data_IF_557159833923
#
_entry.id   IF_557159833923
#
_cell.length_a   1.000
_cell.length_b   1.000
_cell.length_c   1.000
_cell.angle_alpha   90.00
_cell.angle_beta   90.00
_cell.angle_gamma   90.00
#
_symmetry.space_group_name_H-M   'P 1'
#
loop_
_entity.id
_entity.type
_entity.pdbx_description
1 polymer ?
#
# COMPACT_ATOMS: atom_id res chain seq x y z
N UNK A 1 19.10 -31.97 35.52
CA UNK A 1 18.50 -31.81 33.79
C UNK A 1 19.46 -31.66 33.36
N UNK A 2 19.78 -32.54 32.22
CA UNK A 2 20.97 -32.58 31.20
C UNK A 2 21.06 -31.23 30.35
N UNK A 3 22.08 -30.34 30.39
CA UNK A 3 22.01 -29.21 29.72
C UNK A 3 21.84 -29.45 28.28
N UNK A 4 21.48 -30.54 27.24
CA UNK A 4 20.95 -30.25 26.34
C UNK A 4 19.50 -30.15 26.22
N UNK A 5 18.74 -30.58 27.50
CA UNK A 5 17.06 -30.42 27.11
C UNK A 5 16.94 -28.83 27.45
N UNK A 6 17.99 -28.58 28.24
CA UNK A 6 17.62 -27.26 28.38
C UNK A 6 17.43 -25.96 27.34
N UNK A 7 19.21 -26.24 26.34
CA UNK A 7 18.83 -25.47 25.17
C UNK A 7 17.66 -25.89 24.33
N UNK A 8 17.57 -27.18 24.33
CA UNK A 8 16.05 -27.33 23.08
C UNK A 8 15.02 -26.82 23.43
N UNK A 9 14.51 -26.67 24.95
CA UNK A 9 13.98 -25.75 25.25
C UNK A 9 12.96 -24.32 25.46
N UNK A 10 14.87 -23.31 25.38
CA UNK A 10 14.46 -22.63 24.91
C UNK A 10 14.49 -21.69 23.53
N UNK A 11 14.92 -22.83 22.60
CA UNK A 11 14.68 -22.48 21.25
C UNK A 11 13.80 -23.10 20.81
N UNK A 12 12.60 -24.17 21.63
CA UNK A 12 11.12 -24.19 21.05
C UNK A 12 10.55 -23.06 21.75
N UNK A 13 10.88 -22.52 23.01
CA UNK A 13 9.85 -21.11 23.22
C UNK A 13 10.45 -19.77 22.11
N UNK A 14 11.68 -19.56 22.07
CA UNK A 14 12.31 -18.58 21.27
C UNK A 14 11.26 -18.50 19.55
N UNK A 15 11.38 -20.23 19.10
CA UNK A 15 10.47 -20.28 17.68
C UNK A 15 9.08 -20.10 17.75
N UNK A 16 8.51 -20.03 19.40
CA UNK A 16 6.99 -20.32 19.21
C UNK A 16 6.99 -18.85 19.14
N UNK A 17 7.58 -17.98 20.33
CA UNK A 17 7.46 -16.13 20.22
C UNK A 17 7.87 -15.53 18.91
N UNK A 18 8.52 -16.13 18.30
CA UNK A 18 9.07 -15.17 17.12
C UNK A 18 7.99 -15.69 15.55
N UNK A 19 7.26 -16.96 15.53
CA UNK A 19 6.99 -17.22 14.54
C UNK A 19 5.10 -16.80 14.66
N UNK A 20 5.09 -16.33 15.86
CA UNK A 20 3.60 -15.91 16.37
C UNK A 20 3.54 -14.59 16.80
N UNK A 21 4.45 -13.84 16.63
CA UNK A 21 4.90 -12.26 16.58
C UNK A 21 4.24 -11.59 15.47
N UNK A 22 4.12 -11.81 14.06
CA UNK A 22 3.26 -10.92 13.03
C UNK A 22 1.72 -11.31 13.27
N UNK A 23 1.28 -12.63 13.71
CA UNK A 23 -0.05 -12.80 14.02
C UNK A 23 -0.58 -11.76 14.73
N UNK A 24 0.26 -11.50 16.03
CA UNK A 24 0.24 -10.63 17.31
C UNK A 24 -0.18 -9.02 17.10
N UNK A 25 1.04 -8.52 15.94
CA UNK A 25 0.81 -7.48 15.45
C UNK A 25 -0.26 -7.46 14.72
N UNK A 26 -0.52 -8.44 13.85
CA UNK A 26 -2.09 -8.14 12.78
C UNK A 26 -3.54 -7.82 13.67
N UNK A 27 -3.21 -8.56 15.09
CA UNK A 27 -4.60 -9.04 15.78
C UNK A 27 -4.68 -7.38 16.76
N UNK A 28 -3.43 -7.12 16.66
CA UNK A 28 -2.99 -6.12 17.42
C UNK A 28 -4.56 -4.49 16.61
N UNK A 29 -3.64 -4.56 15.37
CA UNK A 29 -4.30 -3.82 14.43
C UNK A 29 -5.35 -3.70 14.17
N UNK A 30 -6.27 -4.90 13.63
CA UNK A 30 -7.62 -5.43 13.75
C UNK A 30 -8.45 -4.54 14.97
N UNK A 31 -8.05 -4.86 16.13
CA UNK A 31 -8.63 -4.38 17.14
C UNK A 31 -8.24 -2.54 17.04
N UNK A 32 -7.13 -2.04 16.77
CA UNK A 32 -6.83 -0.69 17.29
C UNK A 32 -7.88 0.06 16.03
N UNK A 33 -7.50 -0.74 14.70
CA UNK A 33 -8.83 -0.11 13.34
C UNK A 33 -10.19 0.00 13.56
N UNK A 34 -10.98 -0.93 14.68
CA UNK A 34 -11.88 -1.40 15.28
C UNK A 34 -12.60 -0.64 15.91
N UNK A 35 -11.79 -0.15 16.95
CA UNK A 35 -11.74 1.47 17.96
C UNK A 35 -11.82 2.42 16.97
N UNK A 36 -10.85 2.66 16.57
CA UNK A 36 -10.73 3.88 15.77
C UNK A 36 -11.61 4.13 14.68
N UNK A 37 -12.13 2.97 13.93
CA UNK A 37 -13.61 3.04 13.53
C UNK A 37 -15.13 3.32 14.10
N UNK A 38 -14.67 2.64 15.17
CA UNK A 38 -15.98 3.21 16.20
C UNK A 38 -16.16 4.76 16.82
N UNK A 39 -14.90 5.24 17.14
CA UNK A 39 -15.07 6.49 17.91
C UNK A 39 -14.75 8.10 16.72
N UNK A 40 -14.49 7.25 15.60
CA UNK A 40 -13.92 8.55 14.70
C UNK A 40 -15.48 8.28 13.38
N UNK A 41 -15.01 7.39 13.57
CA UNK A 41 -16.62 7.06 12.25
C UNK A 41 -15.96 6.26 11.56
N UNK A 42 -17.14 5.54 10.44
CA UNK A 42 -16.59 4.46 9.13
C UNK A 42 -16.05 4.96 8.59
N UNK A 43 -14.48 4.66 8.29
CA UNK A 43 -13.89 5.08 6.46
C UNK A 43 -13.56 3.67 6.03
N UNK A 44 -13.90 3.73 4.98
CA UNK A 44 -13.67 2.66 4.28
C UNK A 44 -12.74 2.01 3.82
N UNK A 45 -11.69 2.67 3.72
CA UNK A 45 -10.30 2.01 3.64
C UNK A 45 -9.76 1.74 5.05
N UNK A 46 -9.67 2.25 6.16
CA UNK A 46 -9.53 1.84 7.32
C UNK A 46 -10.40 0.06 7.26
N UNK A 47 -11.73 -0.17 6.92
CA UNK A 47 -12.47 -1.15 6.98
C UNK A 47 -11.85 -2.25 6.15
N UNK A 48 -11.16 -1.85 5.14
CA UNK A 48 -10.29 -2.98 3.93
C UNK A 48 -9.02 -3.17 4.58
N UNK A 49 -8.11 -2.48 5.61
CA UNK A 49 -7.08 -3.22 6.07
C UNK A 49 -7.19 -3.57 7.15
N UNK A 50 -8.67 -3.22 8.37
CA UNK A 50 -8.40 -3.93 9.41
C UNK A 50 -9.10 -5.45 9.06
N UNK A 51 -9.82 -5.91 7.50
CA UNK A 51 -10.20 -7.48 6.85
C UNK A 51 -9.24 -7.98 6.17
N UNK A 52 -8.01 -6.74 5.92
CA UNK A 52 -6.55 -7.48 5.08
C UNK A 52 -5.96 -8.09 6.65
N UNK A 53 -5.77 -7.26 7.76
CA UNK A 53 -4.95 -7.75 8.93
C UNK A 53 -5.79 -8.75 9.60
N UNK A 54 -7.02 -8.76 9.92
CA UNK A 54 -7.63 -10.67 9.93
C UNK A 54 -7.47 -11.16 9.13
N UNK A 55 -7.74 -11.20 8.24
CA UNK A 55 -6.89 -12.83 6.92
C UNK A 55 -5.14 -12.83 7.21
N UNK A 56 -4.59 -11.86 7.22
CA UNK A 56 -2.60 -11.77 7.63
C UNK A 56 -3.04 -12.63 8.90
N UNK A 57 -3.85 -12.24 10.13
CA UNK A 57 -3.82 -13.02 11.33
C UNK A 57 -3.93 -14.34 11.13
N UNK A 58 -4.72 -14.84 10.29
CA UNK A 58 -5.02 -16.27 10.13
C UNK A 58 -4.21 -16.90 9.29
N UNK A 59 -3.80 -16.45 8.69
CA UNK A 59 -1.82 -16.42 8.03
C UNK A 59 -1.29 -16.97 8.57
N UNK A 60 -1.12 -16.08 9.41
CA UNK A 60 0.43 -16.07 10.93
C UNK A 60 0.22 -17.35 11.63
N UNK A 61 -1.46 -17.31 11.84
CA UNK A 61 -1.76 -18.44 12.74
C UNK A 61 -1.38 -19.75 12.54
N UNK A 62 -1.68 -19.98 10.98
CA UNK A 62 -1.57 -21.47 10.42
C UNK A 62 0.31 -21.68 10.12
N UNK A 63 1.14 -20.31 10.03
CA UNK A 63 2.49 -20.34 10.37
C UNK A 63 2.71 -21.07 11.95
N UNK A 64 2.50 -20.29 12.51
CA UNK A 64 2.65 -20.48 13.48
C UNK A 64 2.74 -22.18 13.96
N UNK A 65 1.37 -22.52 14.05
CA UNK A 65 1.31 -23.84 13.83
C UNK A 65 1.85 -25.09 13.41
N UNK A 66 2.21 -24.85 11.92
CA UNK A 66 3.10 -25.17 11.41
C UNK A 66 4.36 -25.10 11.66
N UNK A 67 4.81 -24.47 12.41
CA UNK A 67 5.89 -24.01 12.55
C UNK A 67 6.74 -24.84 13.57
N UNK A 68 5.68 -24.75 14.70
CA UNK A 68 5.98 -25.53 16.04
C UNK A 68 4.94 -27.07 16.09
N UNK A 69 5.07 -27.79 14.90
CA UNK A 69 4.28 -29.06 14.70
C UNK A 69 3.50 -29.31 15.79
N UNK A 70 1.94 -28.42 15.93
CA UNK A 70 0.85 -28.81 16.69
C UNK A 70 0.13 -29.66 15.94
N UNK A 71 0.38 -30.64 15.58
CA UNK A 71 -0.48 -31.65 14.94
C UNK A 71 -1.62 -31.97 15.01
N UNK A 72 -2.05 -32.01 16.47
CA UNK A 72 -3.17 -32.15 16.49
C UNK A 72 -4.73 -31.14 15.60
N UNK A 73 -3.70 -29.65 15.86
CA UNK A 73 -4.75 -28.84 14.88
C UNK A 73 -4.42 -28.35 14.06
N UNK A 74 -3.39 -29.33 13.16
CA UNK A 74 -2.95 -28.72 11.64
C UNK A 74 -4.59 -28.86 10.77
N UNK A 75 -5.06 -29.53 10.54
CA UNK A 75 -5.73 -30.30 9.65
C UNK A 75 -7.14 -28.81 9.36
N UNK A 76 -7.29 -28.30 11.02
CA UNK A 76 -8.20 -26.90 10.60
C UNK A 76 -7.14 -25.42 10.60
N UNK A 77 -6.15 -25.76 11.00
CA UNK A 77 -5.10 -24.33 10.31
C UNK A 77 -4.91 -24.63 9.35
N UNK A 78 -4.31 -25.71 8.94
CA UNK A 78 -3.89 -26.09 7.25
C UNK A 78 -5.18 -25.26 6.54
N UNK A 79 -6.60 -25.81 6.50
CA UNK A 79 -7.30 -25.65 5.87
C UNK A 79 -7.60 -23.63 5.91
N UNK A 80 -7.24 -23.14 7.15
CA UNK A 80 -7.66 -21.90 7.22
C UNK A 80 -6.25 -20.95 6.91
N UNK A 81 -4.76 -21.64 6.84
CA UNK A 81 -3.78 -21.31 5.94
C UNK A 81 -3.87 -20.77 4.74
N UNK A 82 -4.94 -22.72 3.53
CA UNK A 82 -4.69 -22.43 2.10
C UNK A 82 -5.93 -21.58 1.79
N UNK A 83 -6.74 -21.07 2.57
CA UNK A 83 -7.56 -19.36 2.06
C UNK A 83 -6.76 -18.58 2.71
N UNK A 84 -6.09 -17.99 3.58
CA UNK A 84 -5.70 -17.06 4.12
C UNK A 84 -4.40 -16.59 3.03
N UNK A 85 -3.87 -17.12 2.88
CA UNK A 85 -2.69 -17.30 1.77
C UNK A 85 -3.15 -16.80 0.30
N UNK A 86 -3.76 -17.16 -0.04
CA UNK A 86 -4.36 -16.70 -1.35
C UNK A 86 -5.39 -15.69 -1.59
N UNK A 87 -6.42 -15.34 0.13
CA UNK A 87 -6.83 -14.07 0.40
C UNK A 87 -6.05 -12.81 0.74
N UNK A 88 -4.82 -12.97 0.98
CA UNK A 88 -4.09 -11.91 2.20
C UNK A 88 -3.39 -10.87 0.51
N UNK A 89 -3.00 -11.41 -0.69
CA UNK A 89 -2.71 -10.02 -1.86
C UNK A 89 -4.17 -9.70 -2.40
N UNK A 90 -5.27 -10.79 -2.58
CA UNK A 90 -6.30 -9.66 -3.12
C UNK A 90 -6.91 -8.83 -2.28
N UNK A 91 -7.02 -8.89 -0.98
CA UNK A 91 -7.60 -8.26 0.28
C UNK A 91 -6.56 -6.80 0.12
N UNK A 92 -5.05 -7.33 -0.04
CA UNK A 92 -4.55 -5.81 0.57
C UNK A 92 -4.69 -5.22 -1.35
N UNK A 93 -4.85 -6.07 -2.30
CA UNK A 93 -4.97 -5.00 -3.48
C UNK A 93 -6.49 -4.41 -3.31
N UNK A 94 -7.47 -4.70 -2.59
CA UNK A 94 -8.37 -4.29 -2.05
C UNK A 94 -8.75 -3.23 -1.02
N UNK A 95 -7.88 -3.34 -0.66
CA UNK A 95 -7.25 -1.62 0.53
C UNK A 95 -6.80 -0.80 -0.13
N UNK A 96 -5.64 -1.08 -1.36
CA UNK A 96 -5.34 -0.17 -2.57
C UNK A 96 -6.64 0.36 -3.48
N UNK A 97 -7.54 -0.27 -3.94
CA UNK A 97 -8.27 -0.11 -4.53
C UNK A 97 -9.27 0.95 -3.54
N UNK A 98 -9.49 0.37 -2.38
CA UNK A 98 -10.35 1.91 -1.19
C UNK A 98 -9.75 2.99 -1.33
N UNK A 99 -8.89 3.20 -1.35
CA UNK A 99 -7.99 4.44 -1.48
C UNK A 99 -7.72 5.33 -2.59
N UNK A 100 -8.06 4.49 -3.65
CA UNK A 100 -7.51 4.75 -5.24
C UNK A 100 -8.81 4.97 -6.54
N UNK A 101 -10.29 4.50 -5.77
CA UNK A 101 -11.23 4.35 -6.63
C UNK A 101 -12.43 4.54 -5.99
N UNK A 102 -13.52 5.55 -6.92
CA UNK A 102 -15.03 5.77 -6.62
C UNK A 102 -15.46 4.26 -5.71
N UNK A 103 -16.79 4.34 -5.42
CA UNK A 103 -17.87 3.25 -4.52
C UNK A 103 -17.88 1.96 -5.73
N UNK A 104 -17.87 2.69 -6.93
CA UNK A 104 -18.48 1.79 -8.02
C UNK A 104 -17.71 0.94 -8.88
N UNK A 105 -16.54 0.44 -8.48
CA UNK A 105 -15.53 -0.56 -8.40
C UNK A 105 -15.60 -1.32 -7.27
N UNK A 106 -15.19 -0.92 -6.26
CA UNK A 106 -15.44 -2.22 -5.19
C UNK A 106 -15.78 -3.03 -4.94
N UNK A 107 -17.12 -3.44 -5.64
CA UNK A 107 -17.93 -4.47 -5.82
C UNK A 107 -17.64 -5.24 -6.89
N UNK A 108 -16.80 -5.04 -7.53
CA UNK A 108 -16.53 -6.03 -8.83
C UNK A 108 -15.57 -6.66 -8.20
N UNK A 109 -14.34 -6.11 -7.34
CA UNK A 109 -13.30 -6.50 -7.24
C UNK A 109 -13.12 -7.84 -6.27
N UNK A 110 -14.23 -7.76 -5.58
CA UNK A 110 -14.18 -8.61 -4.47
C UNK A 110 -14.19 -10.39 -5.17
N UNK A 111 -14.49 -10.38 -6.17
CA UNK A 111 -14.16 -11.77 -7.32
C UNK A 111 -12.53 -12.15 -7.07
N UNK A 112 -12.14 -11.46 -6.68
CA UNK A 112 -10.59 -11.77 -6.67
C UNK A 112 -10.19 -12.33 -5.81
N UNK A 113 -10.84 -13.27 -4.38
CA UNK A 113 -11.19 -14.22 -3.45
C UNK A 113 -11.64 -15.20 -3.91
N UNK A 114 -12.44 -15.10 -4.80
CA UNK A 114 -12.32 -16.51 -5.21
C UNK A 114 -11.77 -17.81 -5.41
N UNK A 115 -10.54 -17.80 -5.54
CA UNK A 115 -9.66 -18.31 -5.99
C UNK A 115 -9.30 -19.28 -4.16
N UNK A 116 -9.46 -18.38 -3.31
CA UNK A 116 -9.03 -18.37 -2.05
C UNK A 116 -10.32 -19.47 -1.17
N UNK A 117 -11.40 -19.14 -1.50
CA UNK A 117 -12.68 -19.66 -0.97
C UNK A 117 -12.68 -20.88 -1.78
N UNK A 118 -12.61 -20.96 -2.83
CA UNK A 118 -12.95 -22.23 -3.54
C UNK A 118 -11.54 -23.21 -2.94
N UNK A 119 -10.54 -22.62 -2.77
CA UNK A 119 -9.33 -23.78 -2.68
C UNK A 119 -9.49 -24.31 -0.82
N UNK A 120 -9.85 -23.05 -0.31
CA UNK A 120 -10.11 -23.16 1.58
C UNK A 120 -11.26 -24.21 1.36
N UNK A 121 -12.35 -24.47 0.74
CA UNK A 121 -13.65 -25.70 0.69
C UNK A 121 -12.95 -26.11 0.74
N UNK A 122 -11.92 -26.45 -0.73
CA UNK A 122 -11.65 -28.32 -1.31
C UNK A 122 -10.59 -28.66 -0.09
N UNK A 123 -9.88 -28.05 0.15
CA UNK A 123 -8.79 -28.13 1.16
C UNK A 123 -9.37 -29.08 2.74
N UNK A 124 -10.87 -28.18 3.44
CA UNK A 124 -11.09 -28.60 4.33
C UNK A 124 -12.32 -29.48 4.17
N UNK A 125 -12.57 -29.47 2.96
CA UNK A 125 -13.45 -31.12 2.54
C UNK A 125 -12.64 -32.22 2.68
N UNK A 126 -11.53 -32.40 2.24
CA UNK A 126 -10.25 -33.14 1.76
C UNK A 126 -10.06 -33.43 3.30
N UNK A 127 -10.01 -32.80 3.98
CA UNK A 127 -9.55 -33.04 5.53
C UNK A 127 -10.87 -33.83 6.01
N UNK A 128 -11.69 -33.72 5.57
CA UNK A 128 -13.28 -34.24 6.33
C UNK A 128 -13.61 -35.43 6.01
N UNK A 129 -13.07 -35.52 4.76
CA UNK A 129 -13.13 -37.02 4.17
C UNK A 129 -12.00 -37.79 4.70
N UNK A 130 -10.63 -37.29 4.69
CA UNK A 130 -9.58 -38.18 5.25
C UNK A 130 -9.20 -39.36 6.18
N UNK A 131 -9.01 -40.64 6.01
CA UNK A 131 -9.00 -41.27 7.84
C UNK A 131 -7.62 -40.55 8.28
N UNK A 132 -7.60 -40.69 9.79
CA UNK A 132 -6.88 -40.70 10.70
C UNK A 132 -5.35 -40.81 10.40
N UNK A 133 -4.96 -41.62 9.81
CA UNK A 133 -3.81 -42.38 9.20
C UNK A 133 -3.45 -41.30 7.63
N UNK A 134 -4.57 -41.59 7.26
CA UNK A 134 -3.72 -40.56 5.94
C UNK A 134 -3.49 -38.97 6.58
N UNK A 135 -4.59 -38.54 7.15
CA UNK A 135 -3.93 -36.80 7.85
C UNK A 135 -2.85 -37.16 8.30
N UNK A 136 -2.47 -38.16 9.50
CA UNK A 136 -1.13 -37.64 10.10
C UNK A 136 -0.13 -38.25 9.11
N UNK A 137 0.19 -39.23 7.96
CA UNK A 137 0.83 -39.04 6.89
C UNK A 137 0.86 -37.68 6.36
N UNK A 138 0.12 -37.29 5.59
CA UNK A 138 0.02 -36.04 4.96
C UNK A 138 0.85 -35.32 5.89
N UNK A 139 0.38 -34.61 7.29
CA UNK A 139 0.72 -33.70 7.58
C UNK A 139 2.75 -34.13 7.96
N UNK A 140 2.62 -35.29 8.58
CA UNK A 140 3.85 -35.28 9.09
C UNK A 140 5.16 -35.84 7.90
N UNK A 141 4.88 -36.21 6.88
CA UNK A 141 5.58 -36.85 6.19
C UNK A 141 5.36 -36.16 4.75
N UNK A 142 4.48 -35.82 3.78
CA UNK A 142 3.97 -35.22 2.68
C UNK A 142 4.43 -33.85 3.03
N UNK A 143 3.44 -33.60 3.88
CA UNK A 143 3.27 -31.91 3.52
C UNK A 143 4.73 -31.10 4.17
N UNK A 144 5.45 -31.58 5.41
CA UNK A 144 6.70 -31.63 5.78
C UNK A 144 7.86 -31.57 4.75
N UNK A 145 7.82 -32.76 3.87
CA UNK A 145 8.97 -32.80 3.22
C UNK A 145 8.43 -32.30 1.80
N UNK A 146 7.35 -31.60 1.64
CA UNK A 146 6.59 -31.34 0.43
C UNK A 146 6.83 -32.17 -0.98
N UNK A 147 7.05 -33.41 -0.98
CA UNK A 147 6.51 -34.97 -1.77
C UNK A 147 4.92 -34.75 -2.40
N UNK A 148 4.59 -34.14 -2.44
CA UNK A 148 3.18 -34.13 -2.83
C UNK A 148 3.03 -35.23 -4.12
N UNK A 149 4.09 -35.54 -4.59
CA UNK A 149 4.26 -36.63 -5.64
C UNK A 149 3.98 -38.32 -5.13
N UNK A 150 4.33 -38.32 -3.58
CA UNK A 150 4.78 -39.65 -3.27
C UNK A 150 3.39 -40.26 -2.48
N UNK A 151 2.03 -39.10 -2.25
CA UNK A 151 1.11 -39.14 -1.55
C UNK A 151 -0.09 -41.09 -2.21
N UNK A 152 -1.16 -41.40 -2.23
CA UNK A 152 -1.56 -42.31 -2.59
C UNK A 152 -3.37 -41.72 -2.39
N UNK A 153 -4.42 -42.09 -2.76
CA UNK A 153 -5.28 -41.39 -2.88
C UNK A 153 -5.67 -40.43 -2.36
N UNK A 154 -6.48 -39.83 -1.48
CA UNK A 154 -6.66 -38.68 -0.57
C UNK A 154 -5.80 -37.75 -0.97
N UNK A 155 -4.20 -38.36 -0.26
CA UNK A 155 -3.25 -37.57 0.15
C UNK A 155 -2.38 -37.22 -0.97
N UNK A 156 -2.90 -37.83 -2.37
CA UNK A 156 -2.22 -37.36 -3.91
C UNK A 156 -3.38 -36.39 -4.28
N UNK A 157 -4.43 -36.53 -4.07
CA UNK A 157 -5.51 -35.43 -4.43
C UNK A 157 -5.29 -33.96 -3.45
N UNK A 158 -4.74 -34.06 -2.49
CA UNK A 158 -4.44 -32.87 -1.67
C UNK A 158 -2.88 -32.36 -2.11
N UNK A 159 -2.24 -33.17 -2.37
CA UNK A 159 -0.53 -32.62 -2.48
C UNK A 159 -1.20 -31.78 -4.53
N UNK A 160 -1.87 -32.25 -5.09
CA UNK A 160 -2.58 -31.58 -6.74
C UNK A 160 -2.98 -30.30 -6.30
N UNK A 161 -3.79 -30.00 -4.83
CA UNK A 161 -4.18 -29.24 -4.70
C UNK A 161 -3.39 -28.08 -4.06
N UNK A 162 -2.74 -28.77 -3.22
CA UNK A 162 -1.80 -27.47 -2.69
C UNK A 162 -0.56 -27.15 -3.95
N UNK A 163 -0.37 -27.66 -5.02
CA UNK A 163 0.75 -27.05 -5.81
C UNK A 163 0.28 -26.53 -6.97
N UNK A 164 -1.46 -26.74 -7.37
CA UNK A 164 -2.06 -25.58 -7.59
C UNK A 164 -2.15 -24.40 -7.20
N UNK A 165 -2.53 -24.78 -5.95
CA UNK A 165 -2.42 -22.97 -5.27
C UNK A 165 -1.07 -22.61 -4.95
N UNK A 166 0.20 -23.19 -4.19
CA UNK A 166 1.73 -22.50 -4.93
C UNK A 166 1.43 -21.67 -6.53
N UNK A 167 0.68 -22.66 -7.18
CA UNK A 167 0.45 -21.75 -8.88
C UNK A 167 -0.27 -20.50 -8.87
N UNK A 168 -1.43 -20.46 -7.96
CA UNK A 168 -2.25 -19.34 -8.07
C UNK A 168 -2.20 -18.71 -7.69
N UNK A 169 -1.58 -18.60 -6.53
CA UNK A 169 -0.57 -17.52 -5.49
C UNK A 169 0.44 -17.00 -6.02
N UNK A 170 1.23 -17.66 -7.15
CA UNK A 170 2.16 -16.81 -7.87
C UNK A 170 1.42 -15.73 -8.62
N UNK A 171 0.71 -16.23 -9.34
CA UNK A 171 -0.29 -15.31 -10.66
C UNK A 171 -0.61 -14.21 -9.74
N UNK A 172 -1.07 -14.43 -8.54
CA UNK A 172 -2.33 -12.92 -7.74
C UNK A 172 -1.31 -12.22 -7.14
N UNK A 173 0.20 -13.01 -6.37
CA UNK A 173 0.85 -11.69 -6.51
C UNK A 173 1.29 -10.77 -7.66
N UNK A 174 1.53 -11.83 -8.72
CA UNK A 174 2.25 -10.55 -9.66
C UNK A 174 0.94 -10.38 -10.32
N UNK A 175 -0.24 -10.47 -10.50
CA UNK A 175 -1.22 -9.43 -10.69
C UNK A 175 -1.55 -8.53 -9.88
N UNK A 176 -1.45 -8.71 -8.67
CA UNK A 176 -1.87 -7.71 -7.68
C UNK A 176 -0.82 -6.57 -7.47
N UNK A 177 0.75 -6.82 -7.83
CA UNK A 177 1.70 -5.91 -7.98
C UNK A 177 1.54 -5.30 -9.07
N UNK A 178 0.99 -5.23 -10.07
CA UNK A 178 0.80 -5.16 -11.09
C UNK A 178 0.05 -3.95 -11.61
N UNK A 179 -1.10 -4.77 -10.88
CA UNK A 179 -2.65 -4.03 -10.92
C UNK A 179 -2.59 -2.34 -10.04
N UNK A 180 -2.32 -2.93 -8.65
CA UNK A 180 -1.99 -2.11 -7.35
C UNK A 180 -0.95 -0.86 -7.56
N UNK A 181 0.15 -0.78 -8.42
CA UNK A 181 1.27 -0.49 -8.50
C UNK A 181 0.72 0.82 -9.56
N UNK A 182 -0.16 0.41 -10.67
CA UNK A 182 -0.69 1.12 -11.60
C UNK A 182 -1.90 2.18 -10.69
N UNK A 183 -2.36 1.52 -9.99
CA UNK A 183 -3.60 2.48 -9.32
C UNK A 183 -3.27 3.32 -8.51
N UNK A 184 -1.56 3.27 -8.32
CA UNK A 184 -1.29 4.29 -7.07
C UNK A 184 -0.67 5.20 -7.67
N UNK A 185 0.27 4.62 -8.88
CA UNK A 185 0.70 5.99 -9.84
C UNK A 185 -0.63 6.71 -10.69
N UNK A 186 -1.50 5.97 -10.96
CA UNK A 186 -2.31 6.74 -11.64
C UNK A 186 -3.58 7.56 -10.64
N UNK A 187 -3.52 7.26 -9.67
CA UNK A 187 -4.05 8.29 -8.50
C UNK A 187 -3.06 9.53 -7.97
N UNK A 188 -1.79 8.91 -8.23
CA UNK A 188 -0.66 10.16 -7.25
C UNK A 188 -0.38 10.90 -8.40
N UNK A 189 -0.60 10.69 -9.89
CA UNK A 189 -0.65 11.29 -11.23
C UNK A 189 -2.27 12.87 -11.25
N UNK A 190 -3.32 11.72 -10.81
CA UNK A 190 -4.46 12.63 -11.02
C UNK A 190 -4.41 13.72 -9.51
N UNK A 191 -3.33 13.15 -8.54
CA UNK A 191 -3.72 14.59 -7.30
C UNK A 191 -2.40 15.29 -7.90
N UNK A 192 -1.74 15.17 -8.62
CA UNK A 192 -0.30 16.17 -8.99
C UNK A 192 -1.27 17.49 -10.03
N UNK A 193 -2.20 16.66 -10.84
CA UNK A 193 -2.62 17.67 -11.77
C UNK A 193 -3.53 18.65 -11.48
N UNK A 194 -4.29 18.32 -10.05
CA UNK A 194 -5.21 18.91 -9.21
C UNK A 194 -4.92 20.15 -8.31
N UNK A 195 -3.86 19.55 -7.09
CA UNK A 195 -3.11 20.72 -5.91
C UNK A 195 -1.80 20.71 -6.45
N UNK A 196 -1.39 22.29 -5.95
CA UNK A 196 0.17 22.35 -6.01
C UNK A 196 0.71 22.14 -5.02
N UNK A 197 -0.03 21.52 -3.57
CA UNK A 197 1.06 21.09 -2.15
C UNK A 197 -0.13 19.22 -2.24
N UNK A 198 0.79 18.75 -2.44
CA UNK A 198 0.61 17.33 -2.32
C UNK A 198 0.68 16.55 -1.12
N UNK A 199 1.48 17.18 -0.01
CA UNK A 199 1.65 16.98 0.65
C UNK A 199 0.47 16.16 1.37
N UNK A 200 0.67 14.63 2.22
CA UNK A 200 -0.51 13.87 2.86
C UNK A 200 -1.44 13.29 1.72
N UNK A 201 -1.27 13.77 0.59
CA UNK A 201 -2.41 13.48 -0.36
C UNK A 201 -1.87 12.60 -0.92
N UNK A 202 -0.44 12.42 -1.32
CA UNK A 202 -0.19 11.09 -2.12
C UNK A 202 0.04 9.80 -1.54
N UNK A 203 0.28 8.80 -2.32
CA UNK A 203 0.07 7.50 -1.74
C UNK A 203 1.46 7.45 -2.29
N UNK A 204 2.47 7.90 -1.73
CA UNK A 204 3.81 7.58 -1.94
C UNK A 204 4.44 6.17 -1.37
N UNK A 205 4.19 6.93 0.05
CA UNK A 205 5.05 5.33 1.07
C UNK A 205 3.99 4.21 0.86
N UNK A 206 2.92 3.91 0.15
CA UNK A 206 1.96 2.75 -0.27
C UNK A 206 2.68 2.52 -1.30
N UNK A 207 3.20 3.02 -2.55
CA UNK A 207 4.32 2.62 -3.41
C UNK A 207 5.45 1.75 -3.00
N UNK A 208 6.04 2.22 -2.50
CA UNK A 208 7.12 1.64 -1.18
C UNK A 208 6.90 0.67 -0.17
N UNK A 209 6.00 0.35 -0.08
CA UNK A 209 5.34 -0.98 0.48
C UNK A 209 4.80 -1.93 -0.41
N UNK A 210 4.24 -1.38 -1.75
CA UNK A 210 4.10 -2.45 -2.74
C UNK A 210 5.27 -2.82 -3.02
N UNK A 211 6.22 -2.33 -3.55
CA UNK A 211 8.13 -2.99 -3.74
C UNK A 211 8.26 -4.07 -2.78
N UNK A 212 8.02 -3.69 -1.08
CA UNK A 212 8.89 -4.32 -0.59
C UNK A 212 8.12 -5.55 -0.17
N UNK A 213 6.50 -5.25 -0.29
CA UNK A 213 5.83 -6.39 -0.48
C UNK A 213 5.69 -7.55 -1.44
N UNK A 214 6.63 -7.08 -2.73
CA UNK A 214 6.66 -7.60 -3.63
C UNK A 214 8.31 -8.45 -4.08
N UNK A 215 8.93 -7.97 -3.23
CA UNK A 215 10.29 -8.37 -2.68
C UNK A 215 10.08 -9.23 -1.87
N UNK A 216 9.53 -9.60 -0.86
CA UNK A 216 8.84 -10.51 0.05
C UNK A 216 8.22 -11.92 -0.29
N UNK A 217 7.80 -11.77 -1.62
CA UNK A 217 6.59 -12.72 -2.28
C UNK A 217 7.35 -13.22 -2.95
N UNK A 218 8.38 -12.52 -3.30
CA UNK A 218 9.23 -13.13 -4.26
C UNK A 218 9.94 -14.47 -4.09
N UNK A 219 10.36 -13.60 -2.81
CA UNK A 219 11.31 -14.73 -1.59
C UNK A 219 10.92 -15.71 -1.33
N UNK A 220 9.18 -15.47 -0.82
CA UNK A 220 8.24 -16.46 -0.23
C UNK A 220 8.26 -17.29 -1.27
N UNK A 221 8.10 -17.35 -2.67
CA UNK A 221 7.61 -18.18 -4.00
C UNK A 221 8.45 -18.75 -3.92
N UNK A 222 10.06 -18.44 -3.91
CA UNK A 222 11.37 -19.03 -3.89
C UNK A 222 11.26 -20.19 -2.98
N UNK A 223 11.34 -19.63 -1.61
CA UNK A 223 11.29 -21.02 0.23
C UNK A 223 10.15 -22.02 -0.48
N UNK A 224 9.12 -21.26 -0.75
CA UNK A 224 8.11 -22.49 -1.15
C UNK A 224 8.39 -23.12 -1.99
N UNK A 225 9.23 -23.23 -3.37
CA UNK A 225 9.55 -24.17 -4.18
C UNK A 225 10.82 -24.56 -4.05
N UNK A 226 11.71 -24.24 -3.29
CA UNK A 226 12.41 -24.92 -2.67
C UNK A 226 12.88 -25.58 -1.67
N UNK A 227 11.60 -25.69 -0.89
CA UNK A 227 11.38 -26.62 0.19
C UNK A 227 12.30 -26.18 1.23
N UNK A 228 11.34 -25.98 2.64
CA UNK A 228 11.70 -25.46 3.75
C UNK A 228 12.67 -26.51 4.46
N UNK A 229 12.55 -28.08 4.32
CA UNK A 229 14.18 -28.86 4.89
C UNK A 229 14.82 -28.67 4.56
N UNK A 230 15.35 -27.72 2.99
CA UNK A 230 16.67 -27.45 2.76
C UNK A 230 17.62 -26.52 3.51
N UNK A 231 16.88 -25.80 4.22
CA UNK A 231 17.39 -24.32 5.14
C UNK A 231 17.24 -24.81 6.35
N UNK A 232 17.22 -26.06 6.47
CA UNK A 232 17.62 -26.23 7.62
C UNK A 232 16.37 -25.43 9.18
N UNK A 233 16.98 -26.40 10.93
CA UNK A 233 16.63 -25.79 12.07
C UNK A 233 16.82 -25.11 12.29
N UNK A 234 17.52 -23.93 11.70
CA UNK A 234 18.40 -22.36 12.10
C UNK A 234 17.28 -21.67 12.92
N UNK A 235 16.94 -21.37 13.74
CA UNK A 235 16.39 -20.07 14.36
C UNK A 235 16.20 -18.62 13.25
N UNK A 236 17.48 -18.51 12.90
CA UNK A 236 17.54 -17.25 12.22
C UNK A 236 16.46 -17.51 10.54
N UNK A 237 16.07 -18.72 10.18
CA UNK A 237 15.36 -19.05 9.61
C UNK A 237 13.84 -18.48 9.57
N UNK A 238 13.58 -18.64 10.68
CA UNK A 238 12.03 -18.22 11.41
C UNK A 238 12.41 -16.76 11.87
N UNK A 239 13.51 -16.20 12.66
CA UNK A 239 13.69 -14.79 13.29
C UNK A 239 13.39 -13.44 12.36
N UNK A 240 14.37 -13.62 11.08
CA UNK A 240 14.44 -13.07 9.76
C UNK A 240 13.00 -12.72 9.16
N UNK A 241 12.16 -13.52 8.55
CA UNK A 241 11.03 -13.85 7.90
C UNK A 241 9.58 -12.73 9.21
N UNK A 242 9.75 -12.98 10.56
CA UNK A 242 8.60 -12.81 11.05
C UNK A 242 9.38 -11.47 11.42
N UNK A 243 10.52 -11.12 12.17
CA UNK A 243 10.58 -9.04 11.98
C UNK A 243 10.64 -8.58 11.47
N UNK A 244 10.53 -9.14 9.67
CA UNK A 244 10.45 -8.13 8.65
C UNK A 244 8.65 -8.25 8.83
N UNK A 245 8.08 -9.11 8.71
CA UNK A 245 6.86 -9.20 8.11
C UNK A 245 6.16 -8.49 9.13
N UNK A 246 6.59 -8.22 10.37
CA UNK A 246 5.70 -7.85 11.68
C UNK A 246 5.79 -6.18 11.88
N UNK A 247 7.51 -6.30 11.20
CA UNK A 247 7.87 -4.31 11.13
C UNK A 247 6.68 -3.89 9.80
N UNK A 248 6.85 -4.61 8.95
CA UNK A 248 6.22 -4.12 7.55
C UNK A 248 4.75 -3.81 8.09
N UNK A 249 4.45 -4.84 8.73
CA UNK A 249 2.24 -4.83 8.95
C UNK A 249 2.11 -3.82 9.96
N UNK A 250 2.93 -3.64 11.06
CA UNK A 250 3.33 -2.49 11.90
C UNK A 250 3.25 -1.43 11.26
N UNK A 251 4.14 -0.76 10.60
CA UNK A 251 4.60 0.54 9.98
C UNK A 251 2.87 1.02 8.98
N UNK A 252 2.49 -0.33 8.40
CA UNK A 252 1.39 0.08 7.81
C UNK A 252 -0.42 0.39 8.45
N UNK A 253 -0.10 -0.25 9.25
CA UNK A 253 -1.35 -0.03 10.37
C UNK A 253 -0.77 0.85 10.90
N UNK A 254 0.30 1.65 10.88
CA UNK A 254 0.39 2.87 12.14
C UNK A 254 0.38 3.92 10.85
N UNK A 255 0.54 3.94 9.65
CA UNK A 255 0.51 4.99 8.77
C UNK A 255 -0.79 5.29 8.38
N UNK A 256 -1.89 4.29 8.52
CA UNK A 256 -2.85 3.78 7.61
C UNK A 256 -4.04 4.96 8.68
N UNK A 257 -3.71 5.06 9.64
CA UNK A 257 -3.76 5.59 11.09
C UNK A 257 -4.13 7.13 10.83
N UNK A 258 -2.24 7.24 10.26
CA UNK A 258 -2.39 9.01 10.00
C UNK A 258 -2.99 9.31 8.93
N UNK A 259 -3.36 8.83 7.85
CA UNK A 259 -3.56 9.10 6.60
C UNK A 259 -5.56 10.28 7.11
N UNK A 260 -5.65 11.01 6.91
CA UNK A 260 -6.29 12.11 6.99
C UNK A 260 -6.73 12.17 5.60
N UNK A 261 -6.54 12.06 4.47
CA UNK A 261 -6.95 12.27 2.91
C UNK A 261 -7.14 11.38 2.31
N UNK A 262 -8.56 11.34 1.88
CA UNK A 262 -8.95 10.04 1.02
C UNK A 262 -9.46 10.25 -0.48
N UNK A 263 -9.38 9.11 -1.34
CA UNK A 263 -10.46 9.55 -2.65
C UNK A 263 -11.77 9.75 -2.24
N UNK A 264 -12.41 9.63 -1.68
CA UNK A 264 -13.70 10.48 -1.19
C UNK A 264 -13.41 11.83 -0.67
N UNK A 265 -12.65 12.31 0.22
CA UNK A 265 -12.17 14.06 -0.24
C UNK A 265 -11.97 14.50 -1.65
N UNK A 266 -11.23 13.96 -2.39
CA UNK A 266 -10.61 14.25 -3.48
C UNK A 266 -12.16 14.22 -4.77
N UNK A 267 -12.44 12.89 -4.85
CA UNK A 267 -13.70 13.02 -5.61
C UNK A 267 -14.95 13.95 -5.19
N UNK A 268 -15.20 14.49 -3.82
CA UNK A 268 -15.87 15.48 -3.22
C UNK A 268 -15.24 16.95 -3.65
N UNK A 269 -14.26 17.03 -3.33
CA UNK A 269 -13.96 18.20 -4.08
C UNK A 269 -13.43 18.51 -5.78
N UNK A 270 -13.54 17.72 -6.21
CA UNK A 270 -13.12 17.35 -7.67
C UNK A 270 -14.99 18.00 -8.36
N UNK A 271 -16.14 17.15 -7.63
CA UNK A 271 -17.61 17.39 -8.26
C UNK A 271 -18.52 18.90 -7.67
N UNK A 272 -17.65 19.52 -6.46
CA UNK A 272 -17.71 20.62 -6.00
C UNK A 272 -17.32 21.76 -7.26
N UNK A 273 -15.78 21.92 -7.32
CA UNK A 273 -15.26 22.33 -8.59
C UNK A 273 -16.06 22.30 -9.92
N UNK A 274 -16.67 20.86 -10.28
CA UNK A 274 -16.79 20.84 -11.50
C UNK A 274 -18.56 21.55 -11.66
N UNK A 275 -19.62 21.60 -10.67
CA UNK A 275 -20.73 22.39 -10.66
C UNK A 275 -20.54 23.89 -10.60
N UNK A 276 -19.27 24.52 -10.30
CA UNK A 276 -19.08 25.88 -10.25
C UNK A 276 -18.89 26.03 -11.67
N UNK A 277 -17.85 25.14 -12.55
CA UNK A 277 -17.24 25.53 -14.29
C UNK A 277 -18.47 25.75 -14.73
N UNK A 278 -19.85 24.28 -14.96
CA UNK A 278 -20.81 24.15 -15.72
C UNK A 278 -21.63 25.60 -16.24
N UNK A 279 -21.33 26.41 -15.48
CA UNK A 279 -21.93 27.37 -15.59
C UNK A 279 -20.71 29.02 -16.23
N UNK A 280 -19.73 28.59 -16.83
CA UNK A 280 -18.65 29.05 -17.27
C UNK A 280 -19.05 29.45 -18.71
N UNK A 281 -18.91 30.88 -19.52
CA UNK A 281 -18.74 30.61 -21.06
C UNK A 281 -17.74 30.14 -21.73
N UNK A 282 -17.56 29.66 -22.86
CA UNK A 282 -16.23 28.82 -23.59
C UNK A 282 -15.51 30.28 -24.55
N UNK A 283 -14.47 30.79 -23.87
CA UNK A 283 -13.86 32.10 -23.99
C UNK A 283 -12.78 31.36 -25.42
N UNK A 284 -13.40 31.72 -26.75
CA UNK A 284 -12.91 31.34 -27.60
C UNK A 284 -11.55 32.87 -27.79
N UNK A 285 -9.86 32.33 -27.12
CA UNK A 285 -9.23 33.70 -27.37
C UNK A 285 -8.24 33.33 -28.32
N UNK A 286 -7.99 34.41 -29.44
CA UNK A 286 -6.58 34.49 -29.89
C UNK A 286 -4.98 33.61 -29.39
N UNK A 287 -4.90 34.15 -28.14
CA UNK A 287 -4.12 33.47 -27.36
C UNK A 287 -4.13 32.08 -26.51
N UNK A 288 -2.62 31.36 -26.86
CA UNK A 288 -2.82 30.14 -25.74
C UNK A 288 -3.65 30.36 -24.92
N UNK A 289 -3.94 29.22 -24.32
CA UNK A 289 -4.68 29.29 -23.12
C UNK A 289 -3.28 29.10 -22.11
N UNK A 290 -2.54 28.35 -22.25
CA UNK A 290 -1.05 28.52 -21.50
C UNK A 290 -0.26 30.04 -21.49
N UNK A 291 -0.91 30.78 -22.20
CA UNK A 291 -0.02 32.28 -22.31
C UNK A 291 -1.07 32.65 -21.54
N UNK A 292 -1.95 32.71 -21.55
CA UNK A 292 -3.42 33.58 -20.13
C UNK A 292 -3.21 32.96 -18.49
N UNK A 293 -3.07 31.46 -18.90
CA UNK A 293 -2.51 30.75 -17.55
C UNK A 293 -1.47 31.98 -16.87
N UNK A 294 0.03 32.02 -17.69
CA UNK A 294 1.34 32.12 -17.26
C UNK A 294 0.81 33.42 -17.10
N UNK A 295 0.54 34.54 -17.54
CA UNK A 295 -0.14 35.90 -17.13
C UNK A 295 -0.78 36.27 -16.37
N UNK A 296 -2.10 35.50 -15.59
CA UNK A 296 -2.91 35.50 -14.36
C UNK A 296 -1.53 34.72 -13.26
N UNK A 297 -1.40 33.82 -13.32
CA UNK A 297 -1.06 33.30 -12.00
C UNK A 297 -0.01 33.94 -11.78
N UNK A 298 0.82 34.80 -12.87
CA UNK A 298 1.98 36.01 -12.26
C UNK A 298 1.91 37.53 -12.28
N UNK A 299 0.58 37.43 -12.57
CA UNK A 299 0.38 38.95 -12.31
C UNK A 299 -0.39 38.94 -10.74
N UNK A 300 -1.21 38.34 -10.36
CA UNK A 300 -1.95 38.01 -9.63
C UNK A 300 -1.44 37.54 -8.14
N UNK A 301 -0.46 36.72 -8.41
CA UNK A 301 0.85 36.04 -7.84
C UNK A 301 0.10 34.64 -7.15
N UNK A 302 -0.78 34.18 -8.16
CA UNK A 302 -1.87 33.14 -7.59
C UNK A 302 -0.87 31.95 -7.15
N UNK A 303 0.48 31.38 -7.31
CA UNK A 303 1.19 30.72 -6.50
C UNK A 303 2.08 31.18 -5.38
N UNK A 304 1.37 31.82 -4.39
CA UNK A 304 1.73 32.38 -3.62
C UNK A 304 0.49 32.10 -2.68
N UNK A 305 -0.77 32.16 -2.68
CA UNK A 305 -1.93 31.33 -2.38
C UNK A 305 -1.44 29.74 -1.94
N UNK A 306 -1.81 30.07 -0.35
CA UNK A 306 -1.40 28.45 0.48
C UNK A 306 -2.50 27.54 -0.16
N UNK A 307 -2.47 26.85 -0.49
CA UNK A 307 -3.55 24.95 -1.02
C UNK A 307 -4.09 25.49 -2.48
N UNK A 308 -3.38 26.17 -3.42
CA UNK A 308 -4.10 26.70 -4.91
C UNK A 308 -3.81 25.47 -5.26
N UNK A 309 -5.35 25.28 -6.12
CA UNK A 309 -5.87 24.41 -6.75
C UNK A 309 -5.61 24.81 -8.52
N UNK A 310 -5.81 23.68 -9.01
CA UNK A 310 -6.16 24.03 -10.50
C UNK A 310 -7.26 24.97 -10.80
N UNK A 311 -8.73 24.64 -9.98
CA UNK A 311 -9.92 25.32 -10.14
C UNK A 311 -9.91 26.65 -10.03
N UNK A 312 -9.32 26.98 -9.32
CA UNK A 312 -8.72 28.33 -8.46
C UNK A 312 -8.23 29.36 -9.68
N UNK A 313 -7.13 28.45 -10.92
CA UNK A 313 -7.02 29.32 -11.89
C UNK A 313 -8.16 29.42 -12.86
N UNK A 314 -8.85 28.32 -13.16
CA UNK A 314 -9.89 28.04 -14.22
C UNK A 314 -10.61 28.89 -13.62
N UNK A 315 -11.43 29.18 -12.27
CA UNK A 315 -12.07 30.36 -12.15
C UNK A 315 -11.76 32.36 -12.61
N UNK A 316 -10.49 32.33 -12.46
CA UNK A 316 -10.04 33.22 -12.48
C UNK A 316 -9.86 33.86 -14.22
N UNK A 317 -9.77 32.33 -14.86
CA UNK A 317 -9.79 32.88 -16.53
C UNK A 317 -11.28 32.74 -16.64
N UNK A 318 -12.03 32.39 -15.97
CA UNK A 318 -13.98 31.82 -16.55
C UNK A 318 -13.46 30.25 -17.35
N UNK A 319 -12.77 29.87 -17.12
CA UNK A 319 -12.50 28.55 -18.02
C UNK A 319 -12.88 27.12 -17.30
N UNK A 320 -13.11 26.03 -18.14
CA UNK A 320 -12.93 24.63 -17.26
C UNK A 320 -11.84 24.51 -16.75
N UNK A 321 -11.64 23.64 -15.48
CA UNK A 321 -10.48 23.09 -14.37
C UNK A 321 -10.08 21.83 -15.87
N UNK A 322 -10.37 21.23 -16.67
CA UNK A 322 -9.87 20.37 -17.37
C UNK A 322 -8.83 21.36 -18.64
N UNK A 323 -9.36 22.06 -19.33
CA UNK A 323 -8.46 23.30 -20.36
C UNK A 323 -7.30 22.99 -19.17
N UNK A 324 -7.64 23.78 -18.26
CA UNK A 324 -6.36 24.63 -17.00
C UNK A 324 -5.50 23.31 -17.38
N UNK A 325 -5.71 22.35 -16.62
CA UNK A 325 -5.29 21.10 -16.55
C UNK A 325 -4.14 20.91 -17.77
N UNK A 326 -5.04 20.49 -19.02
CA UNK A 326 -4.66 20.48 -20.88
C UNK A 326 -4.12 20.94 -20.74
N UNK A 327 -3.99 22.21 -20.60
CA UNK A 327 -3.02 23.24 -21.32
C UNK A 327 -2.03 22.95 -20.47
N UNK A 328 -1.70 23.09 -19.34
CA UNK A 328 -0.15 22.64 -18.12
C UNK A 328 0.62 21.61 -18.76
N UNK A 329 -0.30 20.49 -19.03
CA UNK A 329 0.61 19.04 -19.11
C UNK A 329 0.78 19.02 -20.87
N UNK A 330 -0.47 19.74 -21.77
CA UNK A 330 0.39 19.33 -22.67
C UNK A 330 1.53 20.34 -23.90
N UNK A 331 0.85 21.87 -23.20
CA UNK A 331 1.55 22.38 -23.76
C UNK A 331 2.47 22.47 -22.94
N UNK A 332 2.88 23.43 -21.86
CA UNK A 332 3.96 23.83 -20.89
C UNK A 332 4.99 22.61 -20.26
N UNK A 333 3.93 21.32 -20.61
CA UNK A 333 4.84 19.70 -20.35
C UNK A 333 5.07 19.15 -18.87
N UNK A 334 4.35 19.88 -17.97
CA UNK A 334 4.48 19.90 -16.52
C UNK A 334 3.50 19.37 -15.75
N UNK A 335 3.70 18.95 -14.45
CA UNK A 335 2.26 18.80 -13.67
C UNK A 335 2.07 20.13 -13.49
N UNK A 336 0.70 20.60 -13.10
CA UNK A 336 -0.03 21.21 -12.01
C UNK A 336 0.93 21.56 -10.72
N UNK A 337 1.15 20.73 -9.90
CA UNK A 337 2.39 20.68 -9.07
C UNK A 337 3.44 21.30 -9.38
N UNK A 338 4.11 20.92 -10.49
CA UNK A 338 5.48 21.50 -10.63
C UNK A 338 5.77 22.76 -11.51
N UNK A 339 4.75 23.04 -11.62
CA UNK A 339 4.54 24.30 -12.58
C UNK A 339 4.05 25.53 -11.40
N UNK A 340 3.57 25.04 -10.34
CA UNK A 340 3.18 25.94 -9.04
C UNK A 340 4.64 26.25 -8.45
N UNK A 341 4.62 25.11 -7.99
CA UNK A 341 6.23 24.99 -7.06
C UNK A 341 7.57 25.32 -8.09
N UNK A 342 7.17 25.51 -9.30
CA UNK A 342 8.74 25.61 -9.70
C UNK A 342 8.32 27.33 -9.64
N UNK A 343 7.48 28.14 -9.46
CA UNK A 343 7.13 29.63 -9.65
C UNK A 343 7.37 30.03 -8.43
N UNK A 344 6.80 29.09 -7.02
CA UNK A 344 7.28 29.38 -5.87
C UNK A 344 9.13 29.28 -5.41
N UNK A 345 9.67 28.29 -6.00
CA UNK A 345 11.13 28.39 -5.88
C UNK A 345 11.66 29.67 -6.18
N UNK A 346 10.96 29.62 -7.63
CA UNK A 346 11.76 30.93 -8.45
C UNK A 346 12.16 32.22 -7.87
N UNK A 347 10.78 32.51 -7.20
CA UNK A 347 10.35 33.82 -5.78
C UNK A 347 11.29 33.61 -5.14
N UNK A 348 11.37 32.12 -4.08
CA UNK A 348 11.66 32.00 -2.73
C UNK A 348 13.50 32.36 -2.82
N UNK A 349 13.97 32.34 -4.12
CA UNK A 349 15.53 32.53 -4.94
C UNK A 349 15.23 33.79 -4.59
N UNK A 350 15.17 34.61 -5.04
CA UNK A 350 14.51 36.02 -5.37
C UNK A 350 14.41 36.52 -4.17
N UNK A 351 14.01 35.93 -3.16
CA UNK A 351 13.45 36.47 -1.53
C UNK A 351 15.11 36.28 -0.65
N UNK A 352 15.60 35.81 -0.82
CA UNK A 352 16.80 35.17 -0.75
C UNK A 352 17.89 36.15 -0.64
N UNK A 353 18.08 37.06 -1.81
CA UNK A 353 18.88 37.60 -2.40
C UNK A 353 18.64 38.93 -2.30
N UNK A 354 17.18 39.36 -2.22
CA UNK A 354 16.91 40.26 -1.42
C UNK A 354 16.76 40.81 0.02
N UNK A 355 16.77 39.74 0.50
CA UNK A 355 16.55 39.78 1.83
C UNK A 355 17.29 38.55 3.06
N UNK A 356 18.83 38.62 2.46
CA UNK A 356 19.46 38.04 3.52
C UNK A 356 19.44 37.31 4.90
N UNK A 357 18.25 38.47 5.55
CA UNK A 357 18.71 38.19 7.01
C UNK A 357 17.44 37.47 7.32
N UNK A 358 16.48 37.34 5.88
CA UNK A 358 15.59 36.48 6.18
C UNK A 358 15.42 34.88 6.41
N UNK A 359 14.94 34.39 7.85
CA UNK A 359 15.01 32.60 7.77
C UNK A 359 14.75 32.02 6.82
N UNK A 360 15.16 30.74 7.01
CA UNK A 360 14.14 29.68 6.07
C UNK A 360 12.75 29.39 6.03
N UNK A 361 12.54 29.52 6.91
CA UNK A 361 10.86 29.15 7.59
C UNK A 361 10.14 30.64 6.72
N UNK A 362 10.47 31.68 7.48
CA UNK A 362 9.94 33.08 6.44
C UNK A 362 10.36 32.96 5.16
N UNK A 363 11.17 32.64 4.20
CA UNK A 363 11.06 32.65 2.85
C UNK A 363 10.29 31.63 2.21
N UNK A 364 10.35 30.32 2.94
CA UNK A 364 9.12 29.05 2.41
C UNK A 364 7.96 29.36 2.56
N UNK A 365 7.59 30.41 4.30
CA UNK A 365 5.82 30.59 4.07
C UNK A 365 5.58 31.95 3.07
N UNK A 366 6.46 32.69 2.74
CA UNK A 366 6.32 33.75 2.40
C UNK A 366 6.03 33.08 0.47
N UNK A 367 6.68 32.38 0.75
CA UNK A 367 6.73 31.69 -1.06
C UNK A 367 5.56 30.84 -1.07
N UNK A 368 4.92 30.69 -0.70
CA UNK A 368 3.12 29.93 -0.51
C UNK A 368 3.65 28.36 0.16
N UNK A 369 4.81 27.58 0.34
CA UNK A 369 4.82 26.67 0.59
C UNK A 369 3.82 26.58 1.90
N UNK A 370 2.93 25.45 1.99
CA UNK A 370 2.21 25.19 3.43
C UNK A 370 3.26 24.47 4.43
N UNK A 371 4.19 24.19 4.41
CA UNK A 371 5.33 23.64 5.09
C UNK A 371 7.15 23.46 4.31
N UNK A 372 7.63 23.60 5.90
CA UNK A 372 9.32 23.70 5.25
C UNK A 372 9.58 22.62 4.97
N UNK A 373 9.15 21.17 5.19
CA UNK A 373 9.33 20.09 4.36
C UNK A 373 9.31 20.07 2.71
N UNK A 374 8.09 20.49 2.36
CA UNK A 374 7.61 20.76 1.06
C UNK A 374 8.33 21.66 0.07
N UNK A 375 9.18 22.73 1.18
CA UNK A 375 10.27 23.48 0.55
C UNK A 375 11.31 22.91 0.22
N UNK A 376 12.28 22.58 1.09
CA UNK A 376 13.24 21.79 1.00
C UNK A 376 13.07 20.79 0.01
N UNK A 377 12.35 19.90 -0.14
CA UNK A 377 12.16 18.62 -1.03
C UNK A 377 11.94 19.65 -2.78
N UNK A 378 11.15 20.17 -2.78
CA UNK A 378 11.17 21.02 -3.78
C UNK A 378 12.00 21.88 -4.41
N UNK A 379 12.67 22.94 -3.45
CA UNK A 379 14.20 23.28 -3.62
C UNK A 379 14.99 22.29 -3.99
N UNK A 380 15.48 21.61 -3.56
CA UNK A 380 16.32 20.65 -4.14
C UNK A 380 16.13 20.09 -5.36
N UNK A 381 14.65 19.93 -5.57
CA UNK A 381 14.70 19.05 -6.98
C UNK A 381 14.76 19.71 -8.18
N UNK A 382 14.61 21.09 -7.79
CA UNK A 382 14.11 22.18 -8.93
C UNK A 382 15.57 22.91 -8.88
N UNK A 383 16.35 22.92 -8.02
CA UNK A 383 17.88 23.87 -8.16
C UNK A 383 19.13 22.59 -8.03
N UNK A 384 18.89 21.41 -7.80
CA UNK A 384 19.72 20.41 -7.40
C UNK A 384 20.67 20.53 -6.16
N UNK A 385 20.44 21.84 -5.04
CA UNK A 385 21.08 22.20 -4.11
C UNK A 385 20.47 22.37 -3.19
N UNK A 386 20.54 22.26 -1.52
CA UNK A 386 20.18 22.43 -0.36
C UNK A 386 19.72 24.20 -0.71
N UNK A 387 18.64 24.79 0.16
CA UNK A 387 18.49 26.08 0.20
C UNK A 387 20.01 26.65 1.19
N UNK A 388 20.29 26.10 2.37
CA UNK A 388 21.80 26.30 2.69
C UNK A 388 22.86 26.79 1.92
N UNK A 389 23.07 26.30 0.55
CA UNK A 389 24.20 26.09 -0.15
C UNK A 389 24.17 27.43 -1.31
N UNK A 390 23.25 27.96 -1.76
CA UNK A 390 23.16 28.82 -2.62
C UNK A 390 23.63 30.15 -2.70
N UNK A 391 24.46 30.30 -1.37
CA UNK A 391 25.21 31.60 -1.18
C UNK A 391 26.76 30.93 -1.57
N UNK A 392 27.34 30.02 -1.99
CA UNK A 392 28.62 29.37 -2.26
C UNK A 392 28.57 29.28 -3.79
#
# INVERSE_FOLDING_TARGET
MHPKNFHQQENQMANLILSSLPMFVCGFWVVMIALNQYFDGRNKARMMLMLFMAVATLLYAGHCVFLNRFYSNMPLFDSLYAFSNLAAYPMFYLYIDSMTSSESHLRRTWWYLAPAVVIGIIVSTIYTIMSPHDIDTFVRIISYKEDYGSGTGLCRVMGFVRFAAKIIFAIEVVTVLVAGSRKITAYNKSIEAYYADTEGKRLVVYQWFMYVFTACAVASIIFNFLGRYRFGDSPWTIAIPSLTFSSLLYILGFISLRQTFTIENFVQEEAEDASISEHLPDCESKNSLAQRIEEVVTQQQLFLRHNVKVSDIAAELFTNRLYVSTAINDEIGVSFSDYINKKRIDYAIQLMRTNPQMTMYEIAARSGFSSDKSFYRNFKRFTGKSPKKIDE
#
